data_IF_385534836603
#
_entry.id   IF_385534836603
#
_cell.length_a   1.000
_cell.length_b   1.000
_cell.length_c   1.000
_cell.angle_alpha   90.00
_cell.angle_beta   90.00
_cell.angle_gamma   90.00
#
_symmetry.space_group_name_H-M   'P 1'
#
loop_
_entity.id
_entity.type
_entity.pdbx_description
1 polymer ?
#
# COMPACT_ATOMS: atom_id res chain seq x y z
N UNK A 1 24.95 4.79 -19.12
CA UNK A 1 23.45 3.42 -19.02
C UNK A 1 23.78 3.01 -17.53
N UNK A 2 22.81 3.04 -16.44
CA UNK A 2 22.47 2.78 -15.23
C UNK A 2 21.13 2.44 -15.10
N UNK A 3 20.35 1.77 -15.70
CA UNK A 3 18.91 0.98 -15.97
C UNK A 3 19.04 0.09 -14.83
N UNK A 4 19.33 0.55 -13.60
CA UNK A 4 19.61 -1.17 -12.84
C UNK A 4 19.00 -0.87 -11.01
N UNK A 5 18.15 0.01 -10.92
CA UNK A 5 17.33 -0.03 -9.70
C UNK A 5 16.18 -0.47 -9.19
N UNK A 6 15.27 0.10 -10.29
CA UNK A 6 14.02 0.06 -10.08
C UNK A 6 12.67 -1.17 -10.27
N UNK A 7 13.42 -2.49 -10.42
CA UNK A 7 12.76 -3.39 -11.18
C UNK A 7 13.19 -4.65 -9.83
N UNK A 8 14.08 -4.49 -9.33
CA UNK A 8 14.25 -5.56 -8.08
C UNK A 8 13.46 -5.82 -7.29
N UNK A 9 12.53 -4.17 -6.51
CA UNK A 9 11.38 -4.56 -5.63
C UNK A 9 10.05 -4.42 -6.08
N UNK A 10 10.26 -4.80 -7.32
CA UNK A 10 8.61 -5.74 -7.89
C UNK A 10 8.34 -6.93 -6.95
N UNK A 11 9.47 -7.71 -7.48
CA UNK A 11 9.54 -9.10 -7.62
C UNK A 11 9.78 -10.25 -6.15
N UNK A 12 9.17 -9.42 -4.82
CA UNK A 12 8.70 -10.06 -3.81
C UNK A 12 7.73 -9.97 -3.08
N UNK A 13 6.18 -10.53 -3.55
CA UNK A 13 4.98 -10.99 -3.84
C UNK A 13 4.55 -12.04 -3.87
N UNK A 14 5.43 -13.04 -3.77
CA UNK A 14 5.01 -14.44 -3.77
C UNK A 14 3.95 -15.17 -2.80
N UNK A 15 3.29 -15.29 -3.45
CA UNK A 15 1.95 -16.36 -2.68
C UNK A 15 2.54 -17.17 -1.73
N UNK A 16 1.46 -17.33 -0.46
CA UNK A 16 1.74 -18.31 0.42
C UNK A 16 0.24 -18.51 0.89
N UNK A 17 -0.43 -19.39 0.38
CA UNK A 17 -1.87 -20.25 1.03
C UNK A 17 -1.83 -21.26 1.63
N UNK A 18 -1.52 -21.45 3.28
CA UNK A 18 -1.51 -22.31 3.86
C UNK A 18 -2.75 -22.48 5.05
N UNK A 19 -3.56 -23.21 4.70
CA UNK A 19 -5.22 -23.30 5.15
C UNK A 19 -5.42 -23.09 6.64
N UNK A 20 -6.60 -22.99 7.00
CA UNK A 20 -7.48 -23.23 8.10
C UNK A 20 -7.28 -22.61 9.50
N UNK A 21 -8.69 -21.99 9.37
CA UNK A 21 -9.07 -21.47 10.58
C UNK A 21 -8.67 -20.50 11.60
N UNK A 22 -9.61 -19.64 11.86
CA UNK A 22 -9.35 -18.26 12.60
C UNK A 22 -8.57 -16.52 11.66
N UNK A 23 -9.53 -16.00 11.67
CA UNK A 23 -9.59 -14.33 11.41
C UNK A 23 -8.65 -13.77 12.29
N UNK A 24 -7.47 -13.78 12.31
CA UNK A 24 -6.34 -13.04 13.06
C UNK A 24 -5.61 -12.74 12.64
N UNK A 25 -6.16 -11.25 11.10
CA UNK A 25 -5.09 -10.84 10.46
C UNK A 25 -4.41 -9.81 11.41
N UNK A 26 -3.35 -10.12 12.35
CA UNK A 26 -2.47 -9.97 12.68
C UNK A 26 -1.17 -9.16 11.94
N UNK A 27 -1.67 -8.02 11.12
CA UNK A 27 -0.65 -7.65 10.41
C UNK A 27 0.24 -6.62 11.34
N UNK A 28 1.03 -7.15 11.82
CA UNK A 28 2.17 -6.52 12.73
C UNK A 28 3.20 -6.21 11.66
N UNK A 29 3.21 -4.93 12.07
CA UNK A 29 4.69 -4.39 11.76
C UNK A 29 4.71 -3.04 11.51
N UNK A 30 4.74 -2.83 12.70
CA UNK A 30 4.76 -1.09 12.67
C UNK A 30 6.64 -1.45 13.07
N UNK A 31 6.33 -0.90 11.86
CA UNK A 31 8.58 -0.33 11.58
C UNK A 31 8.22 0.78 11.31
N UNK A 32 8.69 1.52 12.68
CA UNK A 32 8.53 2.82 13.36
C UNK A 32 10.24 3.50 12.79
N UNK A 33 10.42 2.50 11.73
CA UNK A 33 12.35 3.20 11.43
C UNK A 33 12.66 4.23 10.59
N UNK A 34 11.41 4.56 9.93
CA UNK A 34 11.95 5.57 8.59
C UNK A 34 10.83 6.72 8.81
N UNK A 35 10.16 7.03 9.68
CA UNK A 35 9.98 8.75 10.22
C UNK A 35 8.12 8.53 9.43
N UNK A 36 8.00 7.74 8.72
CA UNK A 36 6.16 7.33 8.09
C UNK A 36 5.57 6.76 9.67
N UNK A 37 4.56 7.75 9.49
CA UNK A 37 3.22 6.84 10.55
C UNK A 37 2.15 6.57 9.63
N UNK A 38 2.08 4.92 10.09
CA UNK A 38 0.33 4.67 9.24
C UNK A 38 -0.79 5.55 10.28
N UNK A 39 -1.63 5.83 8.74
CA UNK A 39 -2.92 6.15 9.32
C UNK A 39 -4.17 4.87 8.36
N UNK A 40 -5.33 5.18 9.32
CA UNK A 40 -6.46 4.38 8.57
C UNK A 40 -7.15 5.06 7.73
N UNK A 41 -7.57 4.47 6.61
CA UNK A 41 -7.79 5.01 5.48
C UNK A 41 -9.55 5.19 5.39
N UNK A 42 -10.39 6.13 4.69
CA UNK A 42 -11.74 6.18 4.82
C UNK A 42 -12.35 4.95 4.19
N UNK A 43 -11.72 4.33 3.22
CA UNK A 43 -12.10 3.45 2.46
C UNK A 43 -11.05 1.97 2.98
N UNK A 44 -12.10 1.13 2.65
CA UNK A 44 -11.15 -0.27 2.39
C UNK A 44 -10.62 -0.99 0.59
N UNK A 45 -11.12 -0.30 0.55
CA UNK A 45 -10.63 -0.31 -0.81
C UNK A 45 -9.20 -0.10 -1.15
N UNK A 46 -8.41 -0.89 -2.28
CA UNK A 46 -7.06 -0.83 -2.71
C UNK A 46 -6.86 0.76 -2.92
N UNK A 47 -5.87 1.16 -2.64
CA UNK A 47 -5.52 2.49 -3.24
C UNK A 47 -4.31 2.32 -4.18
N UNK A 48 -4.05 2.57 -5.52
CA UNK A 48 -3.52 1.95 -6.46
C UNK A 48 -2.25 3.76 -6.94
N UNK A 49 -3.01 4.49 -6.26
CA UNK A 49 -2.17 5.95 -6.89
C UNK A 49 -2.28 7.09 -5.85
N UNK A 50 -1.44 7.86 -5.73
CA UNK A 50 -1.51 9.63 -4.91
C UNK A 50 -1.41 10.34 -5.58
N UNK A 51 -1.29 11.44 -5.30
CA UNK A 51 -0.76 13.08 -6.49
C UNK A 51 -1.29 13.73 -5.39
N UNK A 52 -0.23 14.62 -4.98
CA UNK A 52 -0.35 16.05 -4.11
C UNK A 52 -0.61 17.14 -5.48
N UNK A 53 -1.71 17.73 -4.41
CA UNK A 53 -1.90 19.17 -5.93
C UNK A 53 -1.80 20.67 -4.77
N UNK A 54 -1.96 21.82 -5.69
CA UNK A 54 -2.38 22.54 -4.94
C UNK A 54 -3.29 22.68 -4.04
N UNK A 55 -4.85 21.83 -4.61
CA UNK A 55 -6.12 21.67 -3.61
C UNK A 55 -6.20 20.61 -2.71
N UNK A 56 -4.26 20.47 -2.71
CA UNK A 56 -4.21 18.65 -1.57
C UNK A 56 -3.91 17.89 -1.98
N UNK A 57 -4.37 16.58 -1.12
CA UNK A 57 -3.67 15.44 -1.58
C UNK A 57 -4.87 14.32 -2.30
N UNK A 58 -4.74 14.25 -3.04
CA UNK A 58 -5.69 12.70 -3.76
C UNK A 58 -5.36 11.45 -4.00
N UNK A 59 -6.12 10.45 -3.74
CA UNK A 59 -5.89 9.37 -3.61
C UNK A 59 -6.82 8.20 -4.61
N UNK A 60 -6.53 7.27 -5.65
CA UNK A 60 -7.40 6.87 -6.25
C UNK A 60 -7.40 5.31 -6.11
N UNK A 61 -8.57 4.76 -6.20
CA UNK A 61 -9.07 3.57 -5.93
C UNK A 61 -9.41 2.32 -7.19
N UNK A 62 -9.58 1.54 -6.45
CA UNK A 62 -10.44 0.72 -7.67
C UNK A 62 -12.04 1.10 -7.78
N UNK A 63 -12.00 0.75 -9.40
CA UNK A 63 -13.41 1.71 -10.01
C UNK A 63 -13.94 2.68 -10.06
N UNK A 64 -12.32 3.44 -10.17
CA UNK A 64 -12.67 5.05 -10.38
C UNK A 64 -12.89 5.69 -9.28
N UNK A 65 -12.53 5.20 -7.83
CA UNK A 65 -12.78 5.98 -6.92
C UNK A 65 -11.89 7.43 -6.35
N UNK A 66 -12.09 8.35 -5.90
CA UNK A 66 -11.26 9.24 -5.58
C UNK A 66 -11.39 9.42 -4.13
N UNK A 67 -10.66 9.60 -3.59
CA UNK A 67 -10.11 10.11 -1.62
C UNK A 67 -9.58 11.15 -1.99
N UNK A 68 -9.75 12.09 -0.93
CA UNK A 68 -9.39 13.27 -0.64
C UNK A 68 -9.02 13.05 0.75
#
# INVERSE_FOLDING_TARGET
>A
MSEHTRRNVLGLAGAAIVGGVGVASNSRAQDASDGWTTVESPTTKTLHGVVDTAGGPFAVGVGGDVVA
#
